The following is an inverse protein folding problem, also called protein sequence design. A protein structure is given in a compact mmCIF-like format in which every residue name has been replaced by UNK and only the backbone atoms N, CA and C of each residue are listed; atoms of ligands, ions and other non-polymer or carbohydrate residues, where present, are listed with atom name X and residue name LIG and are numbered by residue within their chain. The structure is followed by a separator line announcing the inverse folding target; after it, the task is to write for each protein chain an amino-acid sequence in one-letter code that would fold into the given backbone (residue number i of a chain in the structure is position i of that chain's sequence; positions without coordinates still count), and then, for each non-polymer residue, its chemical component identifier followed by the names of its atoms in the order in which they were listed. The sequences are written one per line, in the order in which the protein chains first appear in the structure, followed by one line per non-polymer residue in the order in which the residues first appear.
data_IF_470598008896
#
_entry.id   IF_470598008896
#
_cell.length_a   1.000
_cell.length_b   1.000
_cell.length_c   1.000
_cell.angle_alpha   90.00
_cell.angle_beta   90.00
_cell.angle_gamma   90.00
#
_symmetry.space_group_name_H-M   'P 1'
#
loop_
_entity.id
_entity.type
_entity.pdbx_description
1 polymer ?
#
# COMPACT_ATOMS: atom_id res chain seq x y z
N UNK A 1 2.91 6.23 9.42
CA UNK A 1 3.48 5.83 10.45
C UNK A 1 5.18 6.10 10.99
N UNK A 2 6.12 5.40 11.63
CA UNK A 2 7.27 5.35 11.44
C UNK A 2 7.75 4.22 9.91
N UNK A 3 9.00 4.57 9.31
CA UNK A 3 10.07 3.92 8.76
C UNK A 3 9.56 2.64 8.48
N UNK A 4 9.22 1.88 10.19
CA UNK A 4 9.60 0.35 10.66
C UNK A 4 8.08 0.17 10.85
N UNK A 5 7.18 0.85 10.67
CA UNK A 5 5.71 0.13 10.64
C UNK A 5 5.54 0.04 9.18
N UNK A 6 5.14 0.84 8.18
CA UNK A 6 5.47 0.92 6.86
C UNK A 6 6.16 -0.30 6.18
N UNK A 7 7.53 -0.48 6.85
CA UNK A 7 8.16 -2.03 6.55
C UNK A 7 7.20 -3.22 7.24
N UNK A 8 6.64 -3.40 8.31
CA UNK A 8 6.18 -4.01 9.30
C UNK A 8 4.73 -4.68 8.56
N UNK A 9 4.28 -3.81 7.76
CA UNK A 9 3.11 -4.00 7.06
C UNK A 9 3.17 -3.92 5.66
N UNK A 10 3.84 -3.43 5.41
CA UNK A 10 4.24 -4.40 3.87
C UNK A 10 4.56 -5.98 3.63
N UNK A 11 5.59 -6.32 4.78
CA UNK A 11 6.26 -7.48 4.70
C UNK A 11 4.39 -8.35 5.10
N UNK A 12 4.02 -7.73 6.13
CA UNK A 12 2.59 -9.30 6.77
C UNK A 12 1.69 -8.70 5.31
N UNK A 13 1.31 -7.58 4.65
CA UNK A 13 0.60 -7.52 3.73
C UNK A 13 1.16 -8.65 2.27
N UNK A 14 2.12 -8.59 1.95
CA UNK A 14 2.60 -9.27 0.87
C UNK A 14 2.53 -10.99 1.37
N UNK A 15 2.84 -11.09 2.99
CA UNK A 15 2.23 -12.57 3.11
C UNK A 15 1.06 -12.99 2.74
N UNK A 16 0.44 -11.97 3.21
CA UNK A 16 -0.81 -12.34 3.33
C UNK A 16 -2.02 -11.91 1.71
N UNK A 17 -1.22 -11.48 0.65
CA UNK A 17 -1.91 -11.24 -0.25
C UNK A 17 -1.33 -12.67 -1.08
N UNK A 18 -0.06 -13.01 -0.85
CA UNK A 18 0.52 -14.73 -1.12
C UNK A 18 -0.11 -15.41 -0.46
N UNK A 19 -1.09 -15.50 0.82
CA UNK A 19 -2.24 -16.53 0.32
C UNK A 19 -3.45 -16.23 0.03
N UNK A 20 -3.86 -15.19 -0.27
CA UNK A 20 -5.05 -14.54 -0.60
C UNK A 20 -5.40 -14.94 -2.44
N UNK A 21 -4.18 -15.40 -2.97
CA UNK A 21 -3.76 -15.55 -4.48
C UNK A 21 -3.42 -16.80 -4.70
N UNK A 22 -2.85 -17.71 -3.84
CA UNK A 22 -2.23 -18.98 -3.60
C UNK A 22 -2.61 -19.68 -2.13
N UNK A 23 -3.61 -19.79 -1.73
CA UNK A 23 -4.28 -20.24 -0.60
C UNK A 23 -3.39 -21.69 0.05
N UNK A 24 -3.40 -22.41 -0.60
CA UNK A 24 -3.13 -24.47 -0.48
C UNK A 24 -1.83 -24.15 0.66
N UNK A 25 -0.62 -23.19 0.69
CA UNK A 25 0.48 -23.14 1.47
C UNK A 25 1.69 -24.06 1.05
N UNK A 26 1.55 -24.36 -0.38
CA UNK A 26 2.38 -25.26 -1.20
C UNK A 26 3.70 -24.48 -1.85
N UNK A 27 4.49 -24.97 -2.51
CA UNK A 27 5.96 -24.29 -3.15
C UNK A 27 5.36 -22.91 -4.10
N UNK A 28 3.73 -23.28 -4.52
CA UNK A 28 3.50 -22.00 -5.35
C UNK A 28 3.21 -20.99 -4.52
N UNK A 29 2.57 -21.28 -2.98
CA UNK A 29 2.23 -20.33 -2.02
C UNK A 29 3.21 -19.20 -1.71
N UNK A 30 4.61 -20.30 -1.39
CA UNK A 30 5.71 -19.26 -0.93
C UNK A 30 6.40 -18.28 -2.27
N UNK A 31 6.42 -19.27 -3.87
CA UNK A 31 6.90 -18.30 -5.04
C UNK A 31 5.81 -16.98 -4.55
N UNK A 32 4.70 -17.08 -4.73
CA UNK A 32 3.59 -15.82 -4.96
C UNK A 32 3.75 -15.32 -3.85
N UNK A 33 4.37 -15.58 -2.57
CA UNK A 33 4.97 -14.58 -1.07
C UNK A 33 6.01 -13.94 -2.20
N UNK A 34 6.97 -14.86 -2.48
CA UNK A 34 8.73 -13.89 -2.88
C UNK A 34 8.22 -12.88 -4.13
N UNK A 35 7.38 -12.97 -4.82
CA UNK A 35 7.42 -12.58 -6.11
C UNK A 35 6.38 -11.32 -5.38
N UNK A 36 5.44 -11.39 -4.41
CA UNK A 36 4.86 -9.79 -4.57
C UNK A 36 5.64 -9.31 -2.94
N UNK A 37 6.15 -9.76 -2.46
CA UNK A 37 6.97 -8.79 -1.22
C UNK A 37 8.43 -8.22 -1.29
N UNK A 38 9.02 -8.25 -2.30
CA UNK A 38 9.93 -7.48 -2.55
C UNK A 38 9.56 -6.02 -3.29
N UNK A 39 8.04 -6.23 -4.60
CA UNK A 39 7.81 -5.11 -4.98
C UNK A 39 7.17 -4.09 -3.89
N UNK A 40 6.14 -4.57 -3.41
CA UNK A 40 5.30 -4.55 -2.18
C UNK A 40 6.21 -3.59 -1.21
N UNK A 41 6.93 -4.48 -0.86
CA UNK A 41 8.21 -3.53 0.50
C UNK A 41 8.89 -2.14 -0.32
N UNK A 42 9.66 -2.45 -1.70
CA UNK A 42 10.44 -1.68 -2.13
C UNK A 42 9.48 -0.16 -2.06
N UNK A 43 7.87 -0.29 -2.70
CA UNK A 43 6.73 0.28 -3.08
C UNK A 43 6.55 1.28 -1.84
N UNK A 44 7.06 0.58 -0.47
CA UNK A 44 5.78 1.06 0.91
C UNK A 44 7.76 2.38 1.33
N UNK A 45 8.44 2.17 0.45
CA UNK A 45 9.68 2.24 1.22
C UNK A 45 9.27 3.43 -0.15
N UNK A 46 9.08 3.67 -1.19
CA UNK A 46 9.21 4.37 -2.06
C UNK A 46 8.76 6.17 -1.25
N UNK A 47 7.57 6.04 -1.04
CA UNK A 47 7.21 7.46 -0.60
C UNK A 47 8.03 8.38 0.68
N UNK A 48 8.77 7.46 1.63
CA UNK A 48 9.81 8.37 2.49
C UNK A 48 10.72 8.45 1.78
N UNK A 49 11.39 8.07 0.34
CA UNK A 49 12.86 8.55 0.10
C UNK A 49 12.60 10.06 -0.02
N UNK A 50 11.33 10.78 -0.05
CA UNK A 50 11.39 12.03 0.09
C UNK A 50 11.64 12.70 1.45
N UNK A 51 11.97 12.20 2.34
CA UNK A 51 12.63 12.32 3.96
C UNK A 51 13.99 12.51 3.80
N UNK A 52 14.67 11.94 2.46
CA UNK A 52 16.10 12.15 2.29
C UNK A 52 16.78 13.13 1.24
N UNK A 53 15.74 13.57 0.18
CA UNK A 53 16.12 14.90 -0.20
C UNK A 53 14.96 15.56 -0.52
N UNK A 54 13.88 15.45 -0.26
CA UNK A 54 12.77 16.05 -0.73
C UNK A 54 12.62 17.27 0.09
N UNK A 55 11.13 18.06 0.17
CA UNK A 55 11.04 19.35 0.93
C UNK A 55 9.58 18.76 1.48
N UNK A 56 10.00 18.00 3.02
CA UNK A 56 8.48 17.92 3.74
C UNK A 56 7.71 16.54 3.97
N UNK A 57 8.20 15.70 3.10
CA UNK A 57 7.52 14.27 3.47
C UNK A 57 6.04 14.68 2.39
N UNK A 58 5.93 15.46 1.42
CA UNK A 58 4.55 15.95 0.49
C UNK A 58 5.07 15.38 -0.34
N UNK A 59 6.17 15.58 -1.09
CA UNK A 59 6.64 15.25 -2.40
C UNK A 59 6.35 13.74 -3.37
N UNK A 60 6.96 12.90 -2.54
CA UNK A 60 6.10 11.63 -3.08
C UNK A 60 4.98 10.69 -2.25
N UNK A 61 4.67 11.71 -1.22
CA UNK A 61 3.18 11.46 -0.89
C UNK A 61 1.80 11.76 -1.15
N UNK A 62 1.28 11.63 -2.08
CA UNK A 62 0.35 12.46 -3.11
C UNK A 62 -0.04 11.22 -4.16
N UNK A 63 -1.52 11.73 -4.96
CA UNK A 63 -1.96 10.79 -5.56
C UNK A 63 -1.67 10.76 -6.74
N UNK A 64 -0.70 11.59 -7.10
CA UNK A 64 -0.17 11.88 -7.99
C UNK A 64 0.91 11.18 -8.66
N UNK A 65 1.79 11.08 -7.40
CA UNK A 65 2.65 9.50 -7.53
C UNK A 65 2.08 7.96 -7.57
N UNK A 66 1.18 8.13 -6.94
CA UNK A 66 0.48 7.00 -6.90
C UNK A 66 -0.06 6.30 -8.35
N UNK A 67 -0.73 7.51 -9.22
CA UNK A 67 -1.08 7.11 -10.04
C UNK A 67 -0.11 6.69 -11.66
N UNK A 68 0.93 7.29 -11.44
CA UNK A 68 1.99 7.10 -11.88
C UNK A 68 2.95 5.94 -11.59
N UNK A 69 2.87 5.56 -10.69
CA UNK A 69 4.01 4.43 -10.54
C UNK A 69 2.44 3.34 -10.91
N UNK A 70 1.02 3.40 -10.79
CA UNK A 70 0.25 2.49 -10.64
C UNK A 70 -0.22 1.99 -12.64
N UNK A 71 0.15 3.22 -12.91
CA UNK A 71 0.17 3.03 -14.58
C UNK A 71 1.42 2.77 -15.23
N UNK A 72 2.33 2.87 -14.67
CA UNK A 72 3.83 2.42 -15.24
C UNK A 72 3.73 0.78 -15.81
N UNK A 73 2.79 -0.22 -14.62
CA UNK A 73 2.97 -0.91 -15.10
C UNK A 73 1.66 -1.81 -16.29
N UNK A 74 1.18 -0.91 -16.39
CA UNK A 74 0.18 -1.03 -17.55
C UNK A 74 0.36 -0.69 -18.70
N UNK A 75 1.55 0.42 -18.80
CA UNK A 75 2.15 0.87 -20.09
C UNK A 75 3.45 -0.04 -20.35
N UNK A 76 4.04 -0.44 -19.63
CA UNK A 76 5.53 -0.95 -19.74
C UNK A 76 5.39 -2.54 -19.55
N UNK A 77 5.02 -2.95 -18.85
CA UNK A 77 4.43 -4.64 -18.17
C UNK A 77 5.25 -5.28 -17.49
N UNK A 78 6.13 -3.97 -16.61
CA UNK A 78 7.03 -4.64 -15.37
C UNK A 78 6.38 -3.63 -14.02
N UNK A 79 7.18 -4.48 -12.97
CA UNK A 79 6.76 -3.68 -11.81
C UNK A 79 5.66 -3.92 -11.16
N UNK A 80 4.80 -4.88 -11.25
CA UNK A 80 3.54 -4.87 -11.09
C UNK A 80 2.89 -4.56 -10.00
N UNK A 81 3.52 -5.12 -8.63
CA UNK A 81 3.10 -5.22 -7.53
C UNK A 81 3.60 -3.81 -6.49
N UNK A 82 4.90 -2.45 -7.10
CA UNK A 82 5.16 -1.44 -6.77
C UNK A 82 4.37 -0.63 -5.85
N UNK A 83 3.11 -0.44 -6.71
CA UNK A 83 2.08 0.77 -6.26
C UNK A 83 1.34 0.17 -5.26
N UNK A 84 0.90 -1.23 -5.18
CA UNK A 84 0.47 -2.11 -3.83
C UNK A 84 1.48 -1.42 -3.26
N UNK A 85 2.53 -1.19 -2.95
CA UNK A 85 3.50 -1.08 -1.67
C UNK A 85 3.09 0.58 -1.27
N UNK A 86 3.27 1.31 -2.78
CA UNK A 86 2.98 2.72 -2.56
C UNK A 86 1.35 3.20 -1.82
N UNK A 87 0.41 2.53 -2.00
CA UNK A 87 -0.98 2.52 -1.57
C UNK A 87 -0.28 2.16 -0.14
N UNK A 88 -0.18 0.60 0.17
CA UNK A 88 -0.83 0.67 1.90
C UNK A 88 0.61 1.90 2.30
N UNK A 89 1.63 2.25 2.00
CA UNK A 89 2.18 3.13 2.66
C UNK A 89 1.28 4.44 2.76
N UNK A 90 0.12 4.67 1.72
CA UNK A 90 -0.54 6.09 2.08
C UNK A 90 -1.79 5.87 3.13
N UNK A 91 -2.54 4.22 3.04
CA UNK A 91 -3.39 3.73 3.58
C UNK A 91 -2.87 3.77 5.12
N UNK A 92 -1.94 2.94 5.61
CA UNK A 92 -0.97 3.33 6.45
C UNK A 92 -1.11 5.11 7.07
N UNK A 93 -0.62 5.78 6.65
CA UNK A 93 -0.05 7.41 6.88
C UNK A 93 -1.43 7.49 7.02
N UNK A 94 -2.92 7.15 6.29
CA UNK A 94 -4.13 8.23 7.01
C UNK A 94 -4.74 7.61 7.65
N UNK A 95 -5.16 5.87 8.19
CA UNK A 95 -5.54 5.16 8.67
C UNK A 95 -5.00 4.80 10.11
N UNK A 96 -3.69 4.66 9.39
CA UNK A 96 -2.80 4.57 11.54
C UNK A 96 -2.36 5.64 12.15
N UNK A 97 -2.82 6.95 11.57
CA UNK A 97 -1.87 8.50 12.09
C UNK A 97 -2.92 9.22 12.11
N UNK A 98 -2.85 9.91 12.93
CA UNK A 98 -3.28 11.36 13.25
C UNK A 98 -2.63 12.46 12.67
N UNK A 99 -1.62 12.39 11.68
CA UNK A 99 -0.87 13.47 11.39
C UNK A 99 -1.34 13.51 9.74
N UNK A 100 -2.14 12.52 8.98
CA UNK A 100 -2.30 12.58 7.92
C UNK A 100 -1.55 12.73 6.47
N UNK A 101 -2.18 13.18 5.39
CA UNK A 101 -1.37 12.99 3.94
C UNK A 101 -1.77 14.05 3.21
N UNK A 102 -0.60 14.46 2.32
CA UNK A 102 -0.93 16.16 1.19
C UNK A 102 -1.61 15.44 0.05
N UNK A 103 -2.34 15.11 -0.07
CA UNK A 103 -3.19 14.03 -1.05
C UNK A 103 -2.73 14.70 -2.71
N UNK A 104 -2.85 15.80 -2.60
CA UNK A 104 -2.87 16.75 -3.76
C UNK A 104 -1.20 17.91 -4.11
N UNK A 105 -0.23 17.63 -3.47
CA UNK A 105 0.83 18.16 -3.47
C UNK A 105 1.38 18.44 -5.28
N UNK A 106 1.24 19.97 -5.79
CA UNK A 106 2.22 20.67 -4.59
C UNK A 106 0.89 21.43 -3.59
N UNK A 107 -0.52 21.50 -3.49
CA UNK A 107 -0.98 21.77 -2.85
C UNK A 107 -1.01 21.17 -1.50
N UNK A 108 -0.32 22.03 -0.83
CA UNK A 108 0.17 21.74 0.92
C UNK A 108 -0.98 21.03 1.62
N UNK A 109 -2.39 21.21 1.47
CA UNK A 109 -3.36 20.51 2.66
C UNK A 109 -3.07 19.12 2.82
N UNK A 110 -2.67 18.70 4.08
CA UNK A 110 -2.78 17.75 4.81
C UNK A 110 -4.13 17.01 5.12
N UNK A 111 -4.52 16.54 4.56
CA UNK A 111 -6.08 15.64 5.25
C UNK A 111 -5.53 14.47 5.82
N UNK A 112 -6.37 14.08 7.34
CA UNK A 112 -6.22 13.37 8.54
C UNK A 112 -7.46 12.57 8.82
N UNK A 113 -7.68 11.46 9.19
CA UNK A 113 -8.93 11.08 9.38
C UNK A 113 -9.06 11.52 11.16
N UNK A 114 -10.25 11.46 11.83
CA UNK A 114 -10.87 11.14 13.41
C UNK A 114 -10.39 10.04 14.23
N UNK A 115 -9.44 8.89 13.83
CA UNK A 115 -8.81 8.56 14.18
C UNK A 115 -7.20 7.85 13.92
N UNK A 116 -6.62 7.20 14.57
CA UNK A 116 -5.63 6.39 14.16
C UNK A 116 -4.73 7.01 15.19
N UNK A 117 -3.45 6.83 15.80
CA UNK A 117 -2.40 7.02 16.41
C UNK A 117 -1.51 7.33 16.53
N UNK A 118 -0.73 8.14 17.67
CA UNK A 118 0.38 9.30 17.77
C UNK A 118 1.79 8.24 17.09
N UNK A 119 2.57 8.41 16.28
CA UNK A 119 3.70 7.47 16.16
C UNK A 119 4.74 7.42 17.32
N UNK A 120 4.63 7.65 18.46
CA UNK A 120 5.22 7.47 19.80
C UNK A 120 4.43 6.91 19.94
N UNK A 121 3.08 5.95 20.05
CA UNK A 121 2.47 5.57 21.14
C UNK A 121 2.54 4.42 21.40
N UNK A 122 2.56 3.93 22.50
CA UNK A 122 2.94 1.86 22.33
C UNK A 122 1.83 1.28 21.57
N UNK A 123 0.53 1.82 20.71
CA UNK A 123 -0.53 1.35 20.34
C UNK A 123 -0.38 1.15 18.58
N UNK A 124 1.64 2.07 18.52
CA UNK A 124 1.63 2.21 17.06
C UNK A 124 1.61 1.03 15.93
N UNK A 125 2.21 0.07 16.86
CA UNK A 125 2.35 -1.43 16.32
C UNK A 125 1.40 -2.50 16.08
N UNK A 126 0.45 -2.24 17.04
CA UNK A 126 -1.64 -2.81 17.09
C UNK A 126 -1.87 -1.82 16.36
N UNK A 127 -1.75 -0.58 16.11
CA UNK A 127 -2.66 -0.20 14.93
C UNK A 127 -1.82 -0.64 13.57
N UNK A 128 -1.05 -0.56 13.08
CA UNK A 128 -0.38 -1.25 12.10
C UNK A 128 -0.79 -2.35 11.92
N UNK A 129 -1.12 -3.32 12.72
CA UNK A 129 -1.63 -4.85 12.45
C UNK A 129 -3.11 -4.74 12.06
N UNK A 130 -3.82 -3.67 12.74
CA UNK A 130 -4.97 -3.51 12.42
C UNK A 130 -5.56 -2.70 11.04
N UNK A 131 -4.86 -2.03 10.59
CA UNK A 131 -4.99 -1.37 9.26
C UNK A 131 -4.16 -2.51 8.12
N UNK A 132 -3.40 -3.23 8.60
CA UNK A 132 -2.34 -4.65 7.54
C UNK A 132 -3.98 -5.67 7.61
N UNK A 133 -5.06 -6.17 8.57
CA UNK A 133 -5.60 -6.38 8.61
C UNK A 133 -7.23 -6.41 7.79
N UNK A 134 -7.23 -5.30 7.88
CA UNK A 134 -8.22 -4.43 7.33
C UNK A 134 -7.94 -4.56 5.70
N UNK A 135 -6.45 -3.99 5.07
CA UNK A 135 -6.10 -4.22 3.88
C UNK A 135 -6.26 -5.45 3.67
N UNK A 136 -5.82 -6.63 4.33
CA UNK A 136 -6.08 -7.63 4.06
C UNK A 136 -7.18 -8.59 3.54
N UNK A 137 -8.17 -8.09 4.37
CA UNK A 137 -9.51 -8.33 4.24
C UNK A 137 -10.11 -7.74 3.20
N UNK A 138 -10.11 -6.05 2.72
CA UNK A 138 -10.25 -5.23 1.49
C UNK A 138 -9.90 -6.43 0.69
N UNK A 139 -8.56 -6.95 0.14
CA UNK A 139 -8.07 -7.58 -0.96
C UNK A 139 -8.70 -8.85 -1.23
N UNK A 140 -8.39 -9.26 -0.32
CA UNK A 140 -9.39 -10.48 -0.13
C UNK A 140 -11.10 -10.60 -0.48
N UNK A 141 -11.84 -9.60 0.15
CA UNK A 141 -12.88 -9.25 -1.13
C UNK A 141 -12.84 -8.97 -2.56
N UNK A 142 -12.05 -8.27 -3.16
CA UNK A 142 -12.10 -8.18 -4.19
C UNK A 142 -11.72 -9.21 -5.22
N UNK A 143 -10.74 -9.99 -4.84
CA UNK A 143 -10.19 -10.95 -5.25
C UNK A 143 -11.02 -12.28 -5.36
N UNK A 144 -11.99 -12.63 -4.40
CA UNK A 144 -13.12 -13.21 -3.53
C UNK A 144 -14.61 -13.07 -4.86
N UNK A 145 -14.91 -12.00 -4.26
CA UNK A 145 -15.98 -11.54 -4.68
C UNK A 145 -16.26 -10.30 -5.58
N UNK A 146 -15.40 -9.96 -6.16
CA UNK A 146 -15.73 -9.23 -7.61
C UNK A 146 -15.56 -10.07 -9.09
N UNK A 147 -16.60 -10.09 -9.33
CA UNK A 147 -16.45 -10.98 -10.61
C UNK A 147 -15.54 -10.63 -11.49
N UNK A 148 -14.25 -11.45 -12.03
CA UNK A 148 -12.95 -10.97 -12.18
C UNK A 148 -13.82 -10.18 -14.18
N UNK A 149 -14.56 -10.74 -14.98
CA UNK A 149 -15.33 -9.80 -15.87
C UNK A 149 -15.82 -8.30 -15.60
N UNK A 150 -16.24 -7.87 -14.58
CA UNK A 150 -16.89 -6.60 -14.10
C UNK A 150 -15.68 -5.72 -14.54
N UNK A 151 -14.23 -6.55 -13.66
CA UNK A 151 -13.55 -5.31 -13.77
C UNK A 151 -12.53 -5.25 -15.16
N UNK A 152 -12.83 -6.72 -15.85
CA UNK A 152 -11.91 -6.54 -17.30
C UNK A 152 -13.10 -5.40 -18.07
N UNK A 153 -14.00 -5.38 -17.93
CA UNK A 153 -15.08 -4.56 -18.88
C UNK A 153 -14.98 -3.45 -18.00
N UNK A 154 -14.75 -3.28 -16.83
CA UNK A 154 -14.20 -1.49 -16.69
C UNK A 154 -12.88 -1.13 -16.96
N UNK A 155 -11.90 -1.71 -17.51
CA UNK A 155 -10.82 -1.19 -18.03
C UNK A 155 -10.63 -1.53 -19.36
N UNK A 156 -11.41 -2.10 -19.97
CA UNK A 156 -11.08 -2.34 -21.67
C UNK A 156 -12.19 -0.76 -22.02
N UNK A 157 -12.74 -0.52 -20.75
CA UNK A 157 -13.67 1.01 -21.77
C UNK A 157 -12.88 2.14 -21.20
N UNK A 158 -11.74 1.74 -20.88
CA UNK A 158 -11.06 3.16 -20.93
C UNK A 158 -9.75 3.42 -22.18
#
# INVERSE_FOLDING_TARGET
MNKKGHVLNAILLAVGLGYILEPAGDIRTFRTIAEVSIPVVLGALFPDVDTAFGRHRKTLHNFLVLGVVAAYPIYFGNLRYVWIGVLTHYVLDLLGSKRGLALLYPYEKEFSLPFGVAVSSDYADAMTLAVTAFELAVAAAIVYEVPQRVVADALAGI
#
